data_IF_036962342565
#
_entry.id   IF_036962342565
#
_cell.length_a   1.000
_cell.length_b   1.000
_cell.length_c   1.000
_cell.angle_alpha   90.00
_cell.angle_beta   90.00
_cell.angle_gamma   90.00
#
_symmetry.space_group_name_H-M   'P 1'
#
loop_
_entity.id
_entity.type
_entity.pdbx_description
1 polymer ?
#
# COMPACT_ATOMS: atom_id res chain seq x y z
N UNK A 1 6.09 14.42 -8.31
CA UNK A 1 5.70 14.60 -6.65
C UNK A 1 6.37 14.20 -5.84
N UNK A 2 6.80 12.65 -5.97
CA UNK A 2 6.86 11.46 -4.84
C UNK A 2 8.66 11.79 -4.94
N UNK A 3 9.24 11.95 -5.98
CA UNK A 3 10.80 12.84 -6.00
C UNK A 3 10.97 13.89 -5.28
N UNK A 4 10.20 14.64 -4.60
CA UNK A 4 9.94 16.08 -4.00
C UNK A 4 9.82 15.86 -2.65
N UNK A 5 9.73 14.91 -1.82
CA UNK A 5 9.46 14.26 -0.77
C UNK A 5 8.87 12.85 -0.26
N UNK A 6 9.99 11.87 -0.46
CA UNK A 6 10.10 10.58 -0.35
C UNK A 6 9.75 10.57 1.05
N UNK A 7 9.56 10.98 2.16
CA UNK A 7 9.25 10.84 3.70
C UNK A 7 7.83 11.16 3.72
N UNK A 8 7.24 12.28 2.87
CA UNK A 8 6.01 12.64 3.14
C UNK A 8 4.91 11.49 2.38
N UNK A 9 5.57 10.94 1.22
CA UNK A 9 5.34 10.10 0.60
C UNK A 9 4.98 8.55 1.06
N UNK A 10 6.14 8.24 1.87
CA UNK A 10 5.85 7.26 2.77
C UNK A 10 4.92 7.38 3.75
N UNK A 11 5.14 7.97 4.59
CA UNK A 11 3.86 8.85 5.97
C UNK A 11 2.18 8.81 5.26
N UNK A 12 2.43 8.82 4.14
CA UNK A 12 0.82 8.82 3.55
C UNK A 12 0.58 8.29 3.04
N UNK A 13 1.09 7.39 2.60
CA UNK A 13 0.99 5.76 1.73
C UNK A 13 0.38 4.68 2.92
N UNK A 14 1.38 4.79 4.43
CA UNK A 14 0.88 4.27 5.43
C UNK A 14 -0.91 4.37 6.10
N UNK A 15 -1.13 5.26 6.07
CA UNK A 15 -2.58 5.79 6.07
C UNK A 15 -3.55 5.20 4.66
N UNK A 16 -2.77 5.36 4.02
CA UNK A 16 -3.59 4.63 2.65
C UNK A 16 -3.78 3.05 2.82
N UNK A 17 -2.96 2.77 2.81
CA UNK A 17 -2.46 0.90 2.90
C UNK A 17 -4.16 0.84 4.31
N UNK A 18 -3.72 1.51 5.39
CA UNK A 18 -4.52 1.32 6.94
C UNK A 18 -5.95 1.46 5.96
N UNK A 19 -6.51 2.24 5.65
CA UNK A 19 -7.83 2.69 5.00
C UNK A 19 -7.96 1.45 3.51
N UNK A 20 -7.47 1.28 2.56
CA UNK A 20 -7.54 0.16 1.80
C UNK A 20 -8.12 -1.19 2.47
N UNK A 21 -6.98 -1.62 3.57
CA UNK A 21 -7.46 -3.44 4.48
C UNK A 21 -8.65 -2.84 5.11
N UNK A 22 -9.30 -1.77 5.42
CA UNK A 22 -10.55 -2.02 6.37
C UNK A 22 -12.08 -1.73 5.32
N UNK A 23 -11.85 -1.86 4.14
CA UNK A 23 -12.70 -2.19 3.15
C UNK A 23 -12.79 -3.50 2.99
N UNK A 24 -14.18 -4.24 3.48
CA UNK A 24 -14.81 -5.04 3.63
C UNK A 24 -15.05 -6.16 2.40
N UNK A 25 -15.96 -5.03 1.86
CA UNK A 25 -16.51 -5.52 0.35
C UNK A 25 -16.11 -4.50 -0.32
N UNK A 26 -15.09 -3.78 -1.13
CA UNK A 26 -15.13 -3.11 -2.51
C UNK A 26 -15.76 -3.70 -3.63
N UNK A 27 -16.13 -2.41 -4.02
CA UNK A 27 -16.72 -2.93 -5.98
C UNK A 27 -15.47 -3.43 -6.08
N UNK A 28 -15.71 -4.40 -7.54
CA UNK A 28 -14.69 -5.00 -8.41
C UNK A 28 -13.75 -4.07 -8.54
N UNK A 29 -14.63 -2.49 -9.66
CA UNK A 29 -13.81 -1.03 -9.97
C UNK A 29 -12.93 -0.62 -8.85
N UNK A 30 -13.51 -0.62 -7.91
CA UNK A 30 -12.93 0.14 -6.80
C UNK A 30 -11.58 -0.52 -6.12
N UNK A 31 -12.25 -1.89 -6.00
CA UNK A 31 -10.79 -2.87 -5.69
C UNK A 31 -9.35 -2.90 -6.89
N UNK A 32 -9.82 -2.64 -7.93
CA UNK A 32 -8.48 -2.63 -9.49
C UNK A 32 -7.49 -1.32 -9.26
N UNK A 33 -8.45 -0.12 -8.81
CA UNK A 33 -8.22 1.06 -8.69
C UNK A 33 -7.20 1.02 -7.24
N UNK A 34 -7.21 0.43 -5.78
CA UNK A 34 -6.40 0.20 -4.86
C UNK A 34 -5.28 -0.60 -5.62
N UNK A 35 -5.57 -1.80 -5.91
CA UNK A 35 -4.41 -2.66 -6.72
C UNK A 35 -3.39 -1.50 -7.40
N UNK A 36 -4.10 -1.08 -8.39
CA UNK A 36 -3.23 -0.29 -9.52
C UNK A 36 -2.37 0.63 -8.53
N UNK A 37 -2.88 1.46 -7.44
CA UNK A 37 -1.95 2.54 -6.89
C UNK A 37 -1.20 1.81 -5.75
N UNK A 38 -1.72 -0.04 -5.20
CA UNK A 38 -0.77 -0.43 -4.14
C UNK A 38 0.70 -0.91 -5.07
N UNK A 39 0.37 -1.80 -6.34
CA UNK A 39 1.28 -2.11 -7.16
C UNK A 39 2.33 -0.88 -7.63
N UNK A 40 1.93 0.45 -8.00
CA UNK A 40 2.28 1.71 -8.31
C UNK A 40 3.44 2.10 -6.97
N UNK A 41 2.85 2.04 -6.14
CA UNK A 41 4.31 2.16 -5.01
C UNK A 41 5.09 0.90 -4.85
N UNK A 42 4.94 -0.08 -4.65
CA UNK A 42 5.48 -1.50 -4.85
C UNK A 42 6.87 -1.19 -5.95
N UNK A 43 6.80 -0.49 -6.81
CA UNK A 43 7.22 -0.35 -7.78
C UNK A 43 8.18 0.70 -7.66
N UNK A 44 7.88 1.71 -7.36
CA UNK A 44 8.67 3.13 -7.05
C UNK A 44 9.37 2.62 -5.68
N UNK A 45 8.91 2.00 -4.59
CA UNK A 45 9.94 1.79 -3.86
C UNK A 45 10.75 0.88 -4.19
N UNK A 46 10.88 0.24 -4.93
CA UNK A 46 12.12 -1.09 -5.55
C UNK A 46 12.52 -1.97 -4.25
N UNK A 47 13.79 -2.23 -4.10
CA UNK A 47 14.36 -2.40 -3.13
C UNK A 47 14.07 -2.05 -1.57
N UNK A 48 13.49 -1.07 -1.41
CA UNK A 48 12.94 -0.68 -0.21
C UNK A 48 11.74 -0.91 0.61
N UNK A 49 10.64 -1.68 -0.63
CA UNK A 49 9.75 -2.21 -0.77
C UNK A 49 9.33 -2.96 0.88
N UNK A 50 10.31 -3.96 1.06
CA UNK A 50 10.13 -4.99 2.29
C UNK A 50 10.71 -4.10 3.60
N UNK A 51 11.63 -3.21 3.45
CA UNK A 51 11.51 -2.38 5.04
C UNK A 51 10.53 -1.18 4.95
N UNK A 52 9.75 -0.85 3.93
CA UNK A 52 8.36 -0.07 4.21
C UNK A 52 7.39 -1.19 4.50
N UNK A 53 7.17 -1.93 3.92
CA UNK A 53 6.03 -3.02 4.49
C UNK A 53 6.51 -3.23 5.86
N UNK A 54 7.99 -3.78 6.58
CA UNK A 54 8.39 -4.40 7.41
C UNK A 54 7.42 -3.14 8.56
N UNK A 55 7.31 -1.61 8.28
CA UNK A 55 6.75 -0.69 9.31
C UNK A 55 5.81 -0.80 9.61
N UNK A 56 4.69 -1.37 8.63
CA UNK A 56 3.34 -1.54 8.83
C UNK A 56 3.17 -2.42 9.84
N UNK A 57 1.62 -2.77 10.77
CA UNK A 57 1.40 -3.33 11.70
C UNK A 57 0.74 -4.75 10.95
N UNK A 58 1.04 -5.78 11.47
CA UNK A 58 1.29 -6.88 10.98
C UNK A 58 -0.19 -7.17 10.58
N UNK A 59 -1.38 -6.65 10.56
CA UNK A 59 -2.50 -6.66 10.33
C UNK A 59 -2.90 -6.36 8.71
N UNK A 60 -1.71 -5.41 8.94
CA UNK A 60 -1.86 -4.40 7.78
C UNK A 60 -1.38 -5.17 6.50
N UNK A 61 0.41 -5.76 7.04
CA UNK A 61 0.57 -6.67 5.96
C UNK A 61 -0.15 -8.22 5.41
N UNK A 62 -0.91 -8.57 6.56
CA UNK A 62 -1.45 -9.72 6.13
C UNK A 62 -2.76 -9.56 5.22
N UNK A 63 -3.10 -8.28 5.67
CA UNK A 63 -4.19 -8.23 4.45
C UNK A 63 -4.23 -7.18 2.93
N UNK A 64 -2.92 -6.69 2.68
CA UNK A 64 -2.39 -6.79 1.24
C UNK A 64 -1.55 -7.87 1.19
N UNK A 65 -1.05 -8.87 1.68
CA UNK A 65 -1.31 -10.34 1.01
C UNK A 65 -2.27 -11.11 0.86
N UNK A 66 -2.97 -11.50 1.76
CA UNK A 66 -4.19 -11.77 1.03
C UNK A 66 -5.08 -11.43 -0.12
N UNK A 67 -5.21 -9.97 0.21
CA UNK A 67 -6.06 -9.46 -0.98
C UNK A 67 -5.27 -9.30 -2.63
N UNK A 68 -4.01 -8.77 -1.87
CA UNK A 68 -3.46 -7.96 -3.61
C UNK A 68 -2.04 -8.87 -3.97
N UNK A 69 -1.38 -10.02 -2.71
CA UNK A 69 -0.38 -10.53 -3.35
C UNK A 69 0.96 -9.82 -2.87
N UNK A 70 0.88 -8.73 -2.14
CA UNK A 70 1.32 -7.42 -1.56
C UNK A 70 2.57 -7.77 -0.47
#
# INVERSE_FOLDING_TARGET
MIHANPNGATAGFAYFCNAVVRWTKPSERLNNEFQKILYGFREMSGDKWESHKAQFPVIIRQRLEERYGL
#
